data_IF_657454249903
#
_entry.id   IF_657454249903
#
_cell.length_a   1.000
_cell.length_b   1.000
_cell.length_c   1.000
_cell.angle_alpha   90.00
_cell.angle_beta   90.00
_cell.angle_gamma   90.00
#
_symmetry.space_group_name_H-M   'P 1'
#
loop_
_entity.id
_entity.type
_entity.pdbx_description
1 polymer ?
#
# COMPACT_ATOMS: atom_id res chain seq x y z
N UNK A 1 1.21 17.01 -4.24
CA UNK A 1 -0.03 16.35 -3.37
C UNK A 1 -1.48 16.78 -2.13
N UNK A 2 -2.22 16.67 -2.91
CA UNK A 2 -3.46 17.23 -2.17
C UNK A 2 -3.49 16.67 -0.37
N UNK A 3 -3.66 17.41 -0.13
CA UNK A 3 -3.84 16.62 1.63
C UNK A 3 -5.57 16.24 1.61
N UNK A 4 -6.38 16.31 0.77
CA UNK A 4 -7.57 16.11 1.11
C UNK A 4 -8.21 14.69 0.27
N UNK A 5 -6.92 13.81 -0.11
CA UNK A 5 -6.93 12.85 -1.03
C UNK A 5 -7.46 11.74 -0.10
N UNK A 6 -8.42 10.99 0.02
CA UNK A 6 -9.12 9.65 0.16
C UNK A 6 -9.51 8.89 -0.69
N UNK A 7 -9.51 8.17 -0.70
CA UNK A 7 -9.33 6.73 -2.08
C UNK A 7 -9.99 5.42 -1.27
N UNK A 8 -10.77 5.00 -1.79
CA UNK A 8 -11.59 3.56 -1.15
C UNK A 8 -10.98 2.79 -2.67
N UNK A 9 -10.42 1.38 -2.12
CA UNK A 9 -9.78 0.26 -3.38
C UNK A 9 -10.88 -0.99 -2.76
N UNK A 10 -11.21 -1.17 -4.20
CA UNK A 10 -12.30 -2.62 -4.29
C UNK A 10 -11.69 -4.06 -5.10
N UNK A 11 -10.73 -4.48 -4.79
CA UNK A 11 -10.50 -5.64 -5.22
C UNK A 11 -11.64 -6.42 -6.02
N UNK A 12 -10.94 -6.42 -7.51
CA UNK A 12 -12.27 -6.78 -8.68
C UNK A 12 -11.64 -7.82 -9.49
N UNK A 13 -12.20 -8.87 -9.97
CA UNK A 13 -12.43 -9.54 -11.27
C UNK A 13 -12.13 -8.98 -12.51
N UNK A 14 -11.96 -9.45 -13.33
CA UNK A 14 -11.58 -9.05 -14.75
C UNK A 14 -13.40 -8.62 -15.49
N UNK A 15 -14.17 -8.97 -14.88
CA UNK A 15 -15.35 -8.64 -15.25
C UNK A 15 -15.98 -7.27 -14.38
N UNK A 16 -14.95 -6.73 -13.37
CA UNK A 16 -15.58 -5.60 -12.11
C UNK A 16 -16.44 -6.18 -11.14
N UNK A 17 -16.35 -7.13 -11.19
CA UNK A 17 -17.01 -8.17 -9.74
C UNK A 17 -16.35 -7.52 -8.44
N UNK A 18 -16.80 -7.07 -7.54
CA UNK A 18 -16.05 -7.53 -6.42
C UNK A 18 -15.12 -8.90 -5.71
N UNK A 19 -13.92 -8.83 -5.23
CA UNK A 19 -13.42 -9.74 -4.91
C UNK A 19 -13.60 -9.55 -3.43
N UNK A 20 -14.43 -10.52 -2.65
CA UNK A 20 -14.35 -11.05 -1.00
C UNK A 20 -13.02 -11.44 -0.18
N UNK A 21 -11.64 -10.87 -0.32
CA UNK A 21 -10.70 -11.35 -0.33
C UNK A 21 -9.90 -10.38 0.87
N UNK A 22 -10.33 -11.09 2.19
CA UNK A 22 -9.58 -10.37 3.18
C UNK A 22 -7.90 -10.17 3.04
N UNK A 23 -7.65 -9.81 4.20
CA UNK A 23 -5.66 -9.48 4.53
C UNK A 23 -5.35 -9.26 3.25
N UNK A 24 -5.45 -8.85 2.52
CA UNK A 24 -4.53 -8.50 1.16
C UNK A 24 -3.81 -7.53 1.65
N UNK A 25 -2.17 -7.74 1.75
CA UNK A 25 -1.70 -6.39 2.01
C UNK A 25 -1.10 -5.69 0.60
N UNK A 26 -1.45 -4.06 0.72
CA UNK A 26 -1.60 -2.93 -0.06
C UNK A 26 -0.20 -2.35 -0.16
N UNK A 27 0.53 -2.02 -1.10
CA UNK A 27 1.68 -1.08 -0.78
C UNK A 27 1.19 0.24 -1.20
N UNK A 28 1.07 1.74 -1.18
CA UNK A 28 1.00 2.46 -2.04
C UNK A 28 3.13 3.26 -2.25
N UNK A 29 3.18 3.16 -3.34
CA UNK A 29 4.50 3.67 -4.34
C UNK A 29 4.19 5.48 -4.38
N UNK A 30 5.23 6.48 -3.65
CA UNK A 30 5.00 7.13 -4.28
C UNK A 30 6.20 7.81 -4.99
N UNK A 31 6.35 9.08 -5.84
CA UNK A 31 7.07 8.90 -6.90
C UNK A 31 7.82 10.93 -6.42
N UNK A 32 8.88 10.79 -6.52
CA UNK A 32 9.49 12.29 -6.83
C UNK A 32 10.12 12.50 -8.18
N UNK A 33 9.94 13.49 -8.53
CA UNK A 33 10.43 13.74 -10.45
C UNK A 33 10.15 12.33 -11.07
N UNK A 34 9.45 11.36 -11.42
CA UNK A 34 9.21 10.54 -11.90
C UNK A 34 10.18 9.21 -11.69
N UNK A 35 10.74 9.35 -9.96
CA UNK A 35 11.88 8.30 -9.30
C UNK A 35 10.80 7.59 -8.19
N UNK A 36 10.44 6.56 -7.71
CA UNK A 36 10.01 5.44 -6.56
C UNK A 36 11.08 6.48 -5.68
N UNK A 37 10.50 7.11 -4.76
CA UNK A 37 10.88 7.91 -3.57
C UNK A 37 10.67 7.24 -2.34
N UNK A 38 8.96 7.06 -2.26
CA UNK A 38 8.92 6.12 -1.09
C UNK A 38 8.06 4.58 -1.33
N UNK A 39 7.92 3.59 -0.69
CA UNK A 39 6.92 2.54 -0.70
C UNK A 39 6.73 1.85 0.71
N UNK A 40 5.46 2.08 0.96
CA UNK A 40 4.75 2.15 2.16
C UNK A 40 3.72 1.25 2.15
N UNK A 41 3.49 -0.08 3.24
CA UNK A 41 2.53 -0.64 3.21
C UNK A 41 1.10 -0.14 3.90
N UNK A 42 0.15 0.20 2.94
CA UNK A 42 -0.90 1.32 3.04
C UNK A 42 -1.95 0.46 3.75
N UNK A 43 -1.89 -0.75 3.88
CA UNK A 43 -2.65 -1.76 4.88
C UNK A 43 -3.32 -2.42 4.16
N UNK A 44 -4.68 -3.48 4.54
CA UNK A 44 -4.71 -4.33 4.01
C UNK A 44 -6.48 -4.53 3.75
N UNK A 45 -6.40 -5.08 2.82
CA UNK A 45 -7.73 -5.53 2.54
C UNK A 45 -8.74 -6.07 3.56
N UNK A 46 -10.52 -5.68 3.66
CA UNK A 46 -11.65 -6.28 4.66
C UNK A 46 -11.42 -7.12 4.56
N UNK A 47 -12.93 -7.89 4.95
CA UNK A 47 -13.56 -9.02 4.71
C UNK A 47 -14.19 -9.41 2.93
N UNK A 48 -14.33 -7.45 2.99
CA UNK A 48 -15.31 -7.22 1.63
C UNK A 48 -14.19 -7.65 0.22
N UNK A 49 -12.69 -7.06 1.04
CA UNK A 49 -11.56 -7.01 -0.67
C UNK A 49 -11.29 -5.35 -0.49
N UNK A 50 -11.69 -4.93 0.44
CA UNK A 50 -11.84 -2.82 0.35
C UNK A 50 -10.38 -2.88 1.55
N UNK A 51 -10.04 -1.55 0.57
CA UNK A 51 -9.03 -1.11 1.04
C UNK A 51 -9.57 0.43 1.42
N UNK A 52 -9.72 1.38 2.32
CA UNK A 52 -9.38 2.73 2.08
C UNK A 52 -7.84 3.15 2.68
N UNK A 53 -7.40 4.40 2.32
CA UNK A 53 -6.51 5.02 2.63
C UNK A 53 -6.90 6.59 2.06
N UNK A 54 -6.51 7.42 3.35
CA UNK A 54 -6.44 8.84 3.38
C UNK A 54 -4.61 9.10 3.09
N UNK A 55 -4.54 10.27 2.82
CA UNK A 55 -2.82 11.43 2.66
C UNK A 55 -2.78 11.32 4.27
N UNK A 56 -3.27 11.23 5.33
CA UNK A 56 -3.28 10.93 6.68
C UNK A 56 -2.65 10.06 7.07
N UNK A 57 -3.46 8.92 7.13
CA UNK A 57 -2.47 7.74 6.92
C UNK A 57 -1.23 7.30 6.01
N UNK A 58 -0.66 7.76 4.90
CA UNK A 58 0.55 8.03 4.46
C UNK A 58 1.42 8.81 4.92
N UNK A 59 0.98 9.86 5.55
CA UNK A 59 1.63 10.45 6.38
C UNK A 59 2.00 10.58 7.59
N UNK A 60 1.34 9.63 7.79
CA UNK A 60 1.70 8.73 10.19
C UNK A 60 2.55 7.82 8.99
N UNK A 61 2.38 6.53 8.25
CA UNK A 61 3.43 5.79 7.85
C UNK A 61 4.58 6.75 7.56
N UNK A 62 4.56 7.42 6.92
CA UNK A 62 6.07 8.64 6.72
C UNK A 62 7.20 8.57 7.93
N UNK A 63 6.48 9.56 8.60
CA UNK A 63 6.41 9.98 10.12
C UNK A 63 6.90 8.96 10.94
N UNK A 64 6.33 7.55 11.32
CA UNK A 64 6.92 6.10 11.90
C UNK A 64 8.34 6.26 11.35
N UNK A 65 8.05 5.67 9.76
CA UNK A 65 9.35 5.29 9.19
C UNK A 65 10.99 6.35 9.67
N UNK A 66 10.49 7.90 9.76
CA UNK A 66 11.38 8.72 9.99
C UNK A 66 12.12 8.88 11.37
N UNK A 67 10.86 7.96 11.86
CA UNK A 67 11.76 7.97 13.72
C UNK A 67 12.96 6.67 13.47
N UNK A 68 12.61 5.92 12.46
CA UNK A 68 14.07 4.84 12.57
C UNK A 68 15.08 5.25 11.23
N UNK A 69 14.51 6.55 10.44
CA UNK A 69 15.75 6.13 9.33
C UNK A 69 14.78 7.78 8.79
N UNK A 70 15.70 8.90 9.34
CA UNK A 70 15.22 10.17 9.05
C UNK A 70 15.94 10.79 7.45
N UNK A 71 16.83 10.15 7.19
CA UNK A 71 17.41 10.80 5.85
C UNK A 71 16.64 10.06 5.03
N UNK A 72 15.96 9.04 5.13
CA UNK A 72 15.18 8.29 4.26
C UNK A 72 14.17 8.76 3.60
N UNK A 73 13.28 9.15 5.27
CA UNK A 73 11.53 9.71 5.14
C UNK A 73 11.60 11.35 5.21
N UNK A 74 12.43 12.03 5.08
CA UNK A 74 12.40 13.55 4.69
C UNK A 74 11.78 14.45 4.12
N UNK A 75 11.29 13.86 2.66
CA UNK A 75 10.58 14.41 1.69
C UNK A 75 8.96 14.18 2.28
N UNK A 76 8.84 15.44 2.20
CA UNK A 76 7.20 15.70 2.85
C UNK A 76 6.13 14.96 1.64
N UNK A 77 4.93 14.44 1.56
CA UNK A 77 4.36 14.26 0.65
C UNK A 77 3.63 15.21 -0.30
N UNK A 78 3.78 16.62 0.32
CA UNK A 78 3.41 17.22 -0.47
C UNK A 78 4.42 18.01 -1.41
N UNK A 79 5.48 17.43 -1.11
CA UNK A 79 6.97 17.73 -2.50
C UNK A 79 6.61 16.53 -3.62
N UNK A 80 5.90 14.98 -2.91
CA UNK A 80 6.26 14.63 -4.10
C UNK A 80 5.33 14.47 -4.93
N UNK A 81 4.90 13.50 -6.31
CA UNK A 81 4.30 13.60 -7.19
C UNK A 81 3.36 13.22 -7.24
N UNK A 82 2.14 13.93 -7.28
CA UNK A 82 0.70 13.37 -7.32
C UNK A 82 -0.24 12.20 -7.79
N UNK A 83 0.58 11.61 -8.14
CA UNK A 83 0.65 9.99 -8.98
C UNK A 83 0.94 9.27 -7.78
N UNK A 84 0.41 8.14 -7.19
CA UNK A 84 0.54 7.03 -6.19
C UNK A 84 0.15 6.25 -6.86
N UNK A 85 1.02 4.95 -7.18
CA UNK A 85 0.96 3.48 -7.45
C UNK A 85 0.78 2.96 -6.22
N UNK A 86 -0.60 2.35 -6.34
CA UNK A 86 -1.12 0.81 -5.22
C UNK A 86 -0.46 -0.58 -5.76
N UNK A 87 0.10 -1.23 -4.91
CA UNK A 87 0.60 -2.68 -5.89
C UNK A 87 0.54 -3.55 -5.05
N UNK A 88 -0.23 -5.31 -5.21
CA UNK A 88 -0.21 -6.03 -4.02
C UNK A 88 1.45 -6.48 -4.58
N UNK A 89 2.40 -6.65 -3.08
CA UNK A 89 3.33 -7.24 -3.08
C UNK A 89 3.26 -8.80 -3.14
N UNK A 90 4.34 -9.34 -3.75
CA UNK A 90 4.07 -11.15 -3.49
C UNK A 90 4.93 -11.36 -2.50
N UNK A 91 4.18 -12.84 -2.33
CA UNK A 91 4.82 -13.04 -1.26
C UNK A 91 6.13 -13.45 -1.34
N UNK A 92 7.07 -13.73 -1.95
CA UNK A 92 8.56 -13.36 -1.47
C UNK A 92 9.04 -11.99 -0.81
N UNK A 93 8.57 -10.80 -2.11
CA UNK A 93 8.76 -9.24 -1.07
C UNK A 93 8.51 -9.36 0.11
N UNK A 94 7.31 -9.88 1.07
CA UNK A 94 6.09 -9.84 2.23
C UNK A 94 7.44 -10.93 2.58
N UNK A 95 8.11 -11.67 2.38
CA UNK A 95 8.87 -12.55 3.34
C UNK A 95 10.60 -11.81 3.43
N UNK A 96 10.90 -10.76 1.97
CA UNK A 96 12.16 -10.31 2.33
C UNK A 96 11.87 -9.62 3.54
N UNK A 97 11.03 -8.35 3.52
CA UNK A 97 10.44 -7.54 4.38
C UNK A 97 10.44 -7.99 6.03
N UNK A 98 9.45 -9.21 5.95
CA UNK A 98 9.80 -9.93 7.11
C UNK A 98 11.12 -10.13 7.81
N UNK A 99 12.18 -10.77 7.48
CA UNK A 99 13.44 -11.07 6.89
C UNK A 99 14.02 -9.77 7.75
N UNK A 100 14.30 -8.79 7.01
CA UNK A 100 14.95 -7.32 7.21
C UNK A 100 14.49 -6.85 8.46
N UNK A 101 12.84 -6.57 9.10
CA UNK A 101 12.49 -6.25 9.97
C UNK A 101 12.67 -7.53 11.29
N UNK A 102 13.01 -8.50 11.17
CA UNK A 102 13.69 -9.09 12.28
C UNK A 102 15.30 -9.13 12.47
N UNK A 103 15.74 -9.14 11.57
CA UNK A 103 17.15 -8.91 11.21
C UNK A 103 17.92 -7.64 11.78
N UNK A 104 16.59 -6.14 11.20
CA UNK A 104 17.66 -4.63 11.73
C UNK A 104 16.41 -4.36 13.12
N UNK A 105 15.05 -4.71 13.50
CA UNK A 105 14.40 -4.00 14.56
C UNK A 105 13.92 -5.14 15.00
N UNK A 106 14.83 -6.01 15.68
CA UNK A 106 13.79 -7.08 16.26
C UNK A 106 12.97 -7.15 17.49
N UNK A 107 12.57 -5.88 17.84
CA UNK A 107 11.84 -5.14 19.01
C UNK A 107 10.49 -4.98 18.42
N UNK A 108 10.39 -4.98 16.92
CA UNK A 108 9.51 -4.90 15.92
C UNK A 108 8.68 -5.99 15.61
N UNK A 109 9.56 -7.25 15.51
CA UNK A 109 9.30 -8.55 15.01
C UNK A 109 7.73 -8.99 15.16
N UNK A 110 7.61 -8.70 16.08
CA UNK A 110 5.80 -9.21 16.50
C UNK A 110 5.12 -8.42 15.45
N UNK A 111 5.04 -7.49 15.09
CA UNK A 111 4.39 -6.64 13.61
C UNK A 111 5.28 -7.03 12.27
N UNK A 112 6.01 -8.07 12.21
CA UNK A 112 6.40 -8.84 11.28
C UNK A 112 5.52 -10.02 11.25
N UNK A 113 4.96 -10.64 12.17
CA UNK A 113 3.97 -11.92 12.04
C UNK A 113 2.72 -11.56 10.86
N UNK A 114 2.16 -10.22 10.92
CA UNK A 114 1.21 -9.97 9.86
C UNK A 114 1.18 -10.05 8.49
N UNK A 115 2.76 -10.45 8.12
CA UNK A 115 2.78 -11.12 6.49
C UNK A 115 2.60 -12.50 6.73
N UNK A 116 2.16 -13.12 7.77
CA UNK A 116 1.82 -14.36 7.60
C UNK A 116 0.52 -14.94 7.23
N UNK A 117 -0.78 -13.94 7.89
CA UNK A 117 -2.00 -14.18 7.25
C UNK A 117 -1.97 -13.14 6.00
N UNK A 118 -0.99 -13.12 5.36
CA UNK A 118 -1.38 -12.26 4.31
C UNK A 118 -2.14 -13.24 2.90
N UNK A 119 -3.34 -12.87 2.56
CA UNK A 119 -3.81 -13.52 0.82
C UNK A 119 -3.38 -13.40 -0.56
N UNK A 120 -2.32 -12.68 -0.31
CA UNK A 120 -1.52 -11.58 -1.39
C UNK A 120 -0.93 -13.13 -2.46
N UNK A 121 -1.13 -14.22 -2.54
CA UNK A 121 -0.89 -15.40 -3.07
C UNK A 121 -2.24 -15.32 -4.22
N UNK A 122 -3.03 -15.35 -3.43
CA UNK A 122 -4.39 -15.28 -4.12
C UNK A 122 -5.11 -14.43 -5.12
N UNK A 123 -4.15 -13.48 -5.24
CA UNK A 123 -4.52 -12.35 -5.88
C UNK A 123 -3.56 -11.62 -6.56
N UNK A 124 -3.62 -11.66 -8.15
CA UNK A 124 -2.33 -10.90 -8.92
C UNK A 124 -3.33 -9.60 -9.34
N UNK A 125 -2.92 -8.39 -9.18
CA UNK A 125 -3.09 -6.89 -9.68
C UNK A 125 -2.10 -6.28 -10.18
N UNK A 126 -2.36 -5.83 -11.36
CA UNK A 126 -1.25 -4.67 -12.51
C UNK A 126 -1.28 -3.92 -11.12
N UNK A 127 -0.19 -2.91 -11.00
CA UNK A 127 -0.23 -1.70 -10.26
C UNK A 127 -1.74 -0.65 -10.81
N UNK A 128 -2.19 -0.41 -9.69
CA UNK A 128 -2.89 0.89 -9.49
C UNK A 128 -2.61 2.19 -9.70
N UNK A 129 -2.70 2.93 -10.41
CA UNK A 129 -2.12 4.38 -10.50
C UNK A 129 -3.31 5.10 -10.25
N UNK A 130 -3.54 6.17 -9.25
CA UNK A 130 -4.22 7.04 -8.46
C UNK A 130 -3.91 8.50 -8.43
N UNK A 131 -4.53 9.47 -9.51
CA UNK A 131 -3.94 11.06 -9.43
C UNK A 131 -4.45 11.55 -7.77
N UNK A 132 -4.12 11.84 -7.31
CA UNK A 132 -4.56 12.23 -5.91
C UNK A 132 -4.58 13.43 -5.97
N UNK A 133 -4.66 13.93 -6.64
CA UNK A 133 -4.94 15.59 -6.75
C UNK A 133 -6.64 15.74 -7.19
N UNK A 134 -6.96 14.82 -7.56
CA UNK A 134 -8.15 14.26 -8.53
C UNK A 134 -9.37 13.32 -7.55
N UNK A 135 -8.55 13.08 -6.37
CA UNK A 135 -9.72 11.82 -6.03
C UNK A 135 -9.90 12.11 -4.38
N UNK A 136 -11.22 12.28 -3.93
CA UNK A 136 -12.06 12.99 -2.94
C UNK A 136 -12.75 11.74 -2.71
N UNK A 137 -13.01 10.80 -1.95
CA UNK A 137 -13.52 9.85 -1.19
C UNK A 137 -14.22 8.76 -2.41
N UNK A 138 -13.45 8.89 -3.34
CA UNK A 138 -13.87 8.00 -4.67
C UNK A 138 -13.78 6.24 -4.52
N UNK A 139 -14.63 5.69 -4.60
CA UNK A 139 -14.67 4.38 -4.80
C UNK A 139 -13.76 3.58 -6.89
N UNK A 140 -12.96 3.35 -6.53
CA UNK A 140 -11.74 2.72 -7.80
C UNK A 140 -11.69 0.86 -7.30
N UNK A 141 -12.01 0.35 -8.36
CA UNK A 141 -12.52 -1.16 -8.93
C UNK A 141 -10.81 -1.47 -8.79
N UNK A 142 -10.29 -2.30 -8.45
CA UNK A 142 -8.98 -2.84 -8.76
C UNK A 142 -8.87 -3.73 -9.14
N UNK A 143 -9.04 -3.83 -10.87
CA UNK A 143 -8.96 -5.35 -11.98
C UNK A 143 -7.74 -5.87 -11.37
N UNK A 144 -8.00 -7.55 -10.96
CA UNK A 144 -7.15 -8.57 -10.61
C UNK A 144 -6.94 -9.68 -11.53
N UNK A 145 -5.97 -9.93 -12.49
CA UNK A 145 -6.01 -10.85 -13.54
C UNK A 145 -6.36 -12.51 -13.46
N UNK A 146 -6.36 -12.92 -12.10
CA UNK A 146 -6.24 -13.95 -11.36
C UNK A 146 -6.57 -14.17 -9.80
N UNK A 147 -7.71 -14.75 -9.49
CA UNK A 147 -8.48 -15.00 -7.93
C UNK A 147 -8.19 -16.54 -8.38
N UNK A 148 -7.19 -17.22 -6.90
CA UNK A 148 -7.18 -18.88 -7.40
C UNK A 148 -7.66 -19.20 -5.99
#
# INVERSE_FOLDING_TARGET
MNRDFSIQIQLADAALRPLCVANVSIDAVLYLKGKMRYRFDAGRTNAQGCLAVTFDDIERLRLKNQEYSLMDYNTRLDECNDQISFVVPTLKELEQRRAAIQKWFPEAASESEKYRDSNNEKVHCKALDVDASRVYGELVFWMCDSCE
#
